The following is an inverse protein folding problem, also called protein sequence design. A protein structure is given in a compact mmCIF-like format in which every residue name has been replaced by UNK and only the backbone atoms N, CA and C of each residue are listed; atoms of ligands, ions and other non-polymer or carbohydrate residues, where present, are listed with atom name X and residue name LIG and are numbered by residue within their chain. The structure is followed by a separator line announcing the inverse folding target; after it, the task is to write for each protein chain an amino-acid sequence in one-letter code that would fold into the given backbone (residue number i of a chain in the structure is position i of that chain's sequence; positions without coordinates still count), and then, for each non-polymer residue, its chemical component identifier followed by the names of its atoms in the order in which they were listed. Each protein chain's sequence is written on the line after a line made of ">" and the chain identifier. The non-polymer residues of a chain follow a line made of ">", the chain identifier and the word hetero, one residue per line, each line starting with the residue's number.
data_IF_262406745148
#
_entry.id   IF_262406745148
#
_cell.length_a   1.000
_cell.length_b   1.000
_cell.length_c   1.000
_cell.angle_alpha   90.00
_cell.angle_beta   90.00
_cell.angle_gamma   90.00
#
_symmetry.space_group_name_H-M   'P 1'
#
loop_
_entity.id
_entity.type
_entity.pdbx_description
1 polymer ?
#
# COMPACT_ATOMS: atom_id res chain seq x y z
N UNK A 1 -24.51 29.48 14.73
CA UNK A 1 -23.28 29.03 13.08
C UNK A 1 -24.20 29.36 11.50
N UNK A 2 -24.21 30.71 11.22
CA UNK A 2 -25.08 31.33 10.21
C UNK A 2 -24.10 31.13 8.40
N UNK A 3 -22.89 30.48 8.60
CA UNK A 3 -21.91 30.49 7.13
C UNK A 3 -22.13 29.15 6.66
N UNK A 4 -22.11 27.91 7.41
CA UNK A 4 -21.21 26.97 6.98
C UNK A 4 -22.01 26.24 6.05
N UNK A 5 -23.80 26.46 6.63
CA UNK A 5 -24.37 25.85 5.37
C UNK A 5 -24.92 26.48 4.03
N UNK A 6 -24.05 27.91 3.82
CA UNK A 6 -23.89 28.47 2.57
C UNK A 6 -22.38 27.93 1.89
N UNK A 7 -21.51 27.25 2.38
CA UNK A 7 -20.72 26.95 1.81
C UNK A 7 -20.99 25.98 1.01
N UNK A 8 -20.35 26.13 -0.21
CA UNK A 8 -19.67 24.51 -1.22
C UNK A 8 -19.23 23.52 -0.40
N UNK A 9 -19.19 21.90 -0.44
CA UNK A 9 -18.85 21.02 0.56
C UNK A 9 -17.20 20.88 0.43
N UNK A 10 -16.34 21.77 -0.36
CA UNK A 10 -15.34 21.85 -0.76
C UNK A 10 -15.21 22.82 0.33
N UNK A 11 -15.48 24.16 0.36
CA UNK A 11 -15.06 25.33 1.21
C UNK A 11 -15.70 24.89 3.01
N UNK A 12 -16.18 23.87 3.12
CA UNK A 12 -16.83 23.04 4.34
C UNK A 12 -15.57 21.93 4.52
N UNK A 13 -15.01 21.45 3.97
CA UNK A 13 -13.97 20.57 3.80
C UNK A 13 -12.77 20.88 4.76
N UNK A 14 -12.50 22.11 3.63
CA UNK A 14 -11.45 23.17 4.39
C UNK A 14 -11.69 24.40 4.94
N UNK A 15 -12.73 24.03 5.59
CA UNK A 15 -12.56 25.12 6.88
C UNK A 15 -12.73 24.11 8.39
N UNK A 16 -13.39 22.69 8.03
CA UNK A 16 -13.34 21.89 9.33
C UNK A 16 -12.15 20.86 9.15
N UNK A 17 -10.97 20.70 7.92
CA UNK A 17 -10.24 20.05 7.81
C UNK A 17 -8.97 21.03 7.52
N UNK A 18 -8.50 22.21 7.61
CA UNK A 18 -7.49 23.07 7.51
C UNK A 18 -5.73 22.93 7.16
N UNK A 19 -5.45 23.15 6.21
CA UNK A 19 -4.10 22.76 6.14
C UNK A 19 -3.45 23.60 6.65
N UNK A 20 -3.49 24.92 7.71
CA UNK A 20 -3.10 25.41 8.69
C UNK A 20 -2.89 25.09 9.54
N UNK A 21 -1.85 25.04 10.49
CA UNK A 21 -1.47 24.07 11.37
C UNK A 21 -2.31 24.90 12.68
N UNK A 22 -1.83 26.46 12.59
CA UNK A 22 -2.73 27.26 13.98
C UNK A 22 -4.26 26.78 14.29
N UNK A 23 -4.95 26.92 12.56
CA UNK A 23 -6.41 26.48 12.56
C UNK A 23 -7.00 25.46 12.72
N UNK A 24 -6.20 24.00 12.62
CA UNK A 24 -6.40 22.87 13.01
C UNK A 24 -6.23 22.49 14.27
N UNK A 25 -5.18 23.36 15.24
CA UNK A 25 -5.03 23.34 16.72
C UNK A 25 -6.50 23.93 17.38
N UNK A 26 -6.81 25.35 16.95
CA UNK A 26 -8.05 25.42 17.80
C UNK A 26 -8.98 24.71 17.36
N UNK A 27 -9.25 24.02 16.42
CA UNK A 27 -10.49 22.95 15.84
C UNK A 27 -10.26 22.18 16.72
N UNK A 28 -9.32 21.54 16.97
CA UNK A 28 -8.74 19.44 17.52
C UNK A 28 -9.34 20.19 19.49
N UNK A 29 -8.58 21.68 19.73
CA UNK A 29 -9.26 21.94 21.35
C UNK A 29 -10.30 22.11 21.16
N UNK A 30 -11.73 22.56 20.27
CA UNK A 30 -12.71 22.98 20.42
C UNK A 30 -13.88 21.56 20.74
N UNK A 31 -13.27 20.41 20.29
CA UNK A 31 -14.32 19.12 20.18
C UNK A 31 -14.57 18.92 21.64
N UNK A 32 -15.90 18.73 21.34
CA UNK A 32 -16.63 18.15 22.24
C UNK A 32 -16.25 16.92 22.72
N UNK A 33 -15.09 16.51 23.42
CA UNK A 33 -14.59 14.97 24.39
C UNK A 33 -15.41 14.54 25.24
N UNK A 34 -16.21 15.44 25.83
CA UNK A 34 -17.08 14.98 26.61
C UNK A 34 -18.40 14.42 25.94
N UNK A 35 -18.68 14.49 24.90
CA UNK A 35 -19.66 14.02 24.30
C UNK A 35 -19.26 12.46 23.42
N UNK A 36 -18.23 12.96 22.87
CA UNK A 36 -17.63 11.67 22.09
C UNK A 36 -16.05 11.56 22.69
N UNK A 37 -15.96 11.17 23.27
CA UNK A 37 -14.30 10.81 23.68
C UNK A 37 -12.88 10.52 22.14
N UNK A 38 -14.05 9.99 21.50
CA UNK A 38 -13.41 9.33 20.27
C UNK A 38 -13.45 10.63 19.27
N UNK A 39 -13.56 11.71 19.53
CA UNK A 39 -13.53 12.54 18.78
C UNK A 39 -12.09 13.21 18.44
N UNK A 40 -11.20 13.24 18.93
CA UNK A 40 -10.06 13.55 18.53
C UNK A 40 -9.44 12.84 17.52
N UNK A 41 -9.25 11.09 17.99
CA UNK A 41 -8.76 10.87 17.37
C UNK A 41 -9.20 9.74 15.63
N UNK A 42 -10.68 10.71 15.42
CA UNK A 42 -11.61 10.46 14.52
C UNK A 42 -11.24 11.77 13.43
N UNK A 43 -10.75 12.91 14.20
CA UNK A 43 -10.53 14.00 13.73
C UNK A 43 -9.33 13.74 13.12
N UNK A 44 -8.66 13.50 13.64
CA UNK A 44 -6.76 13.25 13.62
C UNK A 44 -7.10 12.15 11.95
N UNK A 45 -7.45 10.85 11.91
CA UNK A 45 -7.61 10.44 10.91
C UNK A 45 -8.39 10.70 9.53
N UNK A 46 -9.25 11.46 9.93
CA UNK A 46 -10.08 12.08 8.86
C UNK A 46 -8.72 13.66 8.19
N UNK A 47 -8.74 14.17 9.42
CA UNK A 47 -7.85 15.23 8.40
C UNK A 47 -6.48 14.54 7.73
N UNK A 48 -5.67 13.24 8.25
CA UNK A 48 -4.61 12.80 7.31
C UNK A 48 -5.54 12.66 5.80
N UNK A 49 -6.55 11.48 5.90
CA UNK A 49 -6.78 11.46 4.59
C UNK A 49 -7.45 12.87 3.70
N UNK A 50 -7.60 13.74 4.19
CA UNK A 50 -7.80 14.93 3.22
C UNK A 50 -6.65 15.37 3.36
N UNK A 51 -5.46 15.70 4.14
CA UNK A 51 -3.93 15.62 3.60
C UNK A 51 -3.33 14.60 2.35
N UNK A 52 -3.67 13.62 2.44
CA UNK A 52 -3.10 12.97 1.59
C UNK A 52 -3.98 13.14 0.43
N UNK A 53 -4.89 13.09 0.18
CA UNK A 53 -6.12 13.40 -0.85
C UNK A 53 -5.58 15.01 -1.60
N UNK A 54 -4.97 16.26 -0.83
CA UNK A 54 -4.65 17.38 -1.66
C UNK A 54 -3.23 17.26 -2.08
N UNK A 55 -2.74 16.49 -1.59
CA UNK A 55 -0.86 15.70 -2.28
C UNK A 55 -1.03 15.08 -3.26
N UNK A 56 -2.28 14.86 -3.66
CA UNK A 56 -2.84 13.98 -4.87
C UNK A 56 -2.42 12.65 -5.24
N UNK A 57 -1.97 12.35 -3.62
CA UNK A 57 -1.74 10.58 -3.44
C UNK A 57 -3.07 9.73 -3.31
N UNK A 58 -4.00 10.24 -3.44
CA UNK A 58 -5.53 9.27 -2.75
C UNK A 58 -6.90 10.46 -3.81
N UNK A 59 -8.12 9.76 -4.27
CA UNK A 59 -8.73 10.33 -4.57
C UNK A 59 -10.33 9.95 -3.54
N UNK A 60 -10.66 11.35 -3.57
CA UNK A 60 -11.81 11.11 -2.63
C UNK A 60 -13.30 11.73 -3.53
N UNK A 61 -14.31 10.67 -3.25
CA UNK A 61 -15.72 10.41 -3.36
C UNK A 61 -16.63 11.09 -2.39
N UNK A 62 -17.38 11.66 -2.23
CA UNK A 62 -18.31 11.77 -1.44
C UNK A 62 -19.95 11.65 -2.05
N UNK A 63 -20.43 10.83 -0.47
CA UNK A 63 -21.95 10.86 -1.11
C UNK A 63 -22.82 10.96 -0.21
N UNK A 64 -24.08 11.21 -0.37
CA UNK A 64 -25.08 11.39 0.80
C UNK A 64 -25.47 10.01 1.11
N UNK A 65 -26.25 9.63 2.80
CA UNK A 65 -26.31 8.23 3.12
C UNK A 65 -27.83 8.36 3.19
N UNK A 66 -28.42 8.16 2.26
CA UNK A 66 -28.28 6.65 0.73
C UNK A 66 -28.81 8.18 0.24
N UNK A 67 -27.98 8.06 -0.76
CA UNK A 67 -27.80 8.74 -2.10
C UNK A 67 -27.08 9.20 -2.84
N UNK A 68 -27.21 10.25 -4.06
CA UNK A 68 -25.81 10.56 -5.21
C UNK A 68 -24.87 10.65 -4.84
N UNK A 69 -23.61 10.89 -5.61
CA UNK A 69 -22.45 11.24 -5.70
C UNK A 69 -22.66 13.16 -4.98
N UNK A 70 -21.95 13.91 -4.03
CA UNK A 70 -22.01 14.85 -3.83
C UNK A 70 -20.61 15.65 -4.50
N UNK A 71 -20.59 16.55 -5.12
CA UNK A 71 -19.67 16.87 -6.11
C UNK A 71 -19.09 18.55 -4.73
N UNK A 72 -18.21 18.94 -4.71
CA UNK A 72 -17.31 19.57 -3.90
C UNK A 72 -17.75 20.94 -4.20
N UNK A 73 -18.60 21.64 -5.13
CA UNK A 73 -19.22 22.44 -6.04
C UNK A 73 -20.53 22.77 -5.62
N UNK A 74 -20.71 21.59 -4.77
CA UNK A 74 -22.37 21.77 -4.47
C UNK A 74 -22.52 22.25 -3.02
N UNK A 75 -23.64 23.49 -2.93
CA UNK A 75 -23.79 23.71 -1.59
C UNK A 75 -24.12 22.51 -0.26
N UNK A 76 -23.53 22.77 0.30
CA UNK A 76 -24.30 21.83 1.73
C UNK A 76 -25.50 21.71 2.36
N UNK A 77 -26.28 23.18 2.16
CA UNK A 77 -27.67 23.38 2.75
C UNK A 77 -28.36 22.21 1.51
N UNK A 78 -28.21 22.06 0.39
CA UNK A 78 -28.87 20.64 -0.83
C UNK A 78 -28.65 19.49 -0.01
N UNK A 79 -27.67 19.01 0.47
CA UNK A 79 -27.26 17.68 1.17
C UNK A 79 -27.93 17.67 3.07
N UNK A 80 -28.58 18.07 3.32
CA UNK A 80 -29.12 18.54 4.75
C UNK A 80 -30.03 17.45 4.48
N UNK A 81 -30.03 16.43 5.76
CA UNK A 81 -31.19 15.87 6.30
C UNK A 81 -31.53 15.94 7.61
N UNK A 82 -33.21 16.39 8.08
CA UNK A 82 -33.41 16.41 9.11
C UNK A 82 -32.88 14.96 10.36
N UNK A 83 -32.44 15.16 11.27
CA UNK A 83 -31.86 14.02 12.50
C UNK A 83 -33.20 14.08 13.54
N UNK A 84 -33.47 12.40 12.78
CA UNK A 84 -34.77 12.22 13.96
C UNK A 84 -34.08 10.78 14.47
N UNK A 85 -33.44 10.89 16.10
CA UNK A 85 -33.70 10.16 16.91
C UNK A 85 -34.80 10.53 17.59
N UNK A 86 -35.79 9.03 17.65
CA UNK A 86 -37.26 9.15 18.48
C UNK A 86 -37.53 10.07 19.52
N UNK A 87 -38.20 11.09 19.00
CA UNK A 87 -39.05 11.86 19.66
C UNK A 87 -38.86 13.13 19.58
N UNK A 88 -37.66 13.94 19.06
CA UNK A 88 -37.38 15.19 19.21
C UNK A 88 -36.21 15.72 17.63
N UNK A 89 -36.68 16.26 17.31
CA UNK A 89 -35.99 17.13 15.86
C UNK A 89 -34.87 17.63 16.59
N UNK A 90 -33.53 17.44 16.72
CA UNK A 90 -32.57 17.80 16.98
C UNK A 90 -31.61 17.87 15.27
N UNK A 91 -32.17 19.05 15.35
CA UNK A 91 -31.72 19.71 13.87
C UNK A 91 -31.72 19.10 12.44
N UNK A 92 -30.54 20.27 11.50
CA UNK A 92 -30.36 19.35 10.27
C UNK A 92 -29.32 19.05 10.81
N UNK A 93 -28.86 17.63 9.88
CA UNK A 93 -27.13 17.24 10.00
C UNK A 93 -26.85 16.64 8.50
N UNK A 94 -25.31 16.73 8.27
CA UNK A 94 -24.88 16.37 6.89
C UNK A 94 -24.80 15.06 7.10
N UNK A 95 -24.80 14.02 6.49
CA UNK A 95 -24.45 12.86 6.46
C UNK A 95 -23.58 12.68 5.03
N UNK A 96 -22.23 12.10 5.49
CA UNK A 96 -21.32 12.25 3.70
C UNK A 96 -20.74 10.36 4.11
N UNK A 97 -20.84 9.69 2.89
CA UNK A 97 -19.97 8.53 2.89
C UNK A 97 -18.56 9.06 2.34
N UNK A 98 -17.51 9.21 2.63
CA UNK A 98 -16.25 9.07 2.66
C UNK A 98 -15.86 8.00 1.44
N UNK A 99 -16.04 7.98 0.00
CA UNK A 99 -15.07 6.97 -0.80
C UNK A 99 -13.58 7.31 -0.98
N UNK A 100 -12.72 6.80 -0.45
CA UNK A 100 -11.35 6.93 -0.71
C UNK A 100 -10.76 5.72 -1.79
N UNK A 101 -9.88 6.24 -2.56
CA UNK A 101 -9.27 5.40 -3.56
C UNK A 101 -7.54 5.64 -4.34
N UNK A 102 -6.65 4.88 -4.56
CA UNK A 102 -5.50 4.91 -4.56
C UNK A 102 -5.40 4.60 -6.27
N UNK A 103 -4.91 5.75 -6.55
CA UNK A 103 -4.44 5.62 -8.46
C UNK A 103 -3.01 5.16 -8.39
N UNK A 104 -2.39 3.98 -7.85
CA UNK A 104 -0.93 4.37 -7.80
C UNK A 104 -0.35 4.28 -9.43
N UNK A 105 -0.65 3.49 -10.15
CA UNK A 105 -0.30 3.84 -11.85
C UNK A 105 -0.39 5.05 -11.56
N UNK A 106 -1.64 5.70 -11.79
CA UNK A 106 -1.21 7.24 -12.37
C UNK A 106 -0.63 8.01 -11.44
N UNK A 107 -0.63 7.90 -10.27
CA UNK A 107 0.56 8.62 -9.51
C UNK A 107 2.06 7.99 -10.01
N UNK A 108 2.26 7.15 -10.34
CA UNK A 108 3.26 7.01 -11.11
C UNK A 108 3.72 7.45 -12.20
N UNK A 109 2.47 7.52 -13.29
CA UNK A 109 2.86 7.91 -14.57
C UNK A 109 2.93 9.73 -14.34
N UNK A 110 2.18 10.33 -13.11
CA UNK A 110 2.45 12.02 -12.88
C UNK A 110 3.81 12.41 -12.76
N UNK A 111 4.28 11.37 -12.01
CA UNK A 111 5.74 11.59 -11.28
C UNK A 111 6.74 11.03 -12.34
N UNK A 112 6.49 10.58 -13.60
CA UNK A 112 7.37 10.36 -15.17
C UNK A 112 7.99 9.32 -15.11
N UNK A 113 6.90 8.09 -14.48
CA UNK A 113 7.31 6.91 -14.45
C UNK A 113 6.98 6.17 -16.00
N UNK A 114 7.00 5.55 -16.74
CA UNK A 114 6.30 4.89 -18.00
C UNK A 114 5.65 3.92 -17.03
N UNK A 115 4.03 4.13 -17.23
CA UNK A 115 2.85 3.25 -16.93
C UNK A 115 2.97 2.07 -17.31
N UNK A 116 3.02 2.10 -18.86
CA UNK A 116 2.67 1.14 -19.88
C UNK A 116 3.70 0.09 -19.49
N UNK A 117 5.37 0.52 -19.27
CA UNK A 117 6.53 -0.55 -18.90
C UNK A 117 6.49 -1.28 -17.99
N UNK A 118 5.81 -0.48 -16.90
CA UNK A 118 5.74 -1.05 -15.64
C UNK A 118 4.41 -2.10 -15.39
N UNK A 119 2.90 -1.67 -15.91
CA UNK A 119 2.07 -2.48 -16.27
C UNK A 119 2.61 -3.80 -16.90
N UNK A 120 3.37 -3.99 -17.74
CA UNK A 120 4.16 -4.74 -18.81
C UNK A 120 4.66 -5.97 -17.80
N UNK A 121 5.67 -5.24 -17.34
CA UNK A 121 6.36 -6.36 -16.37
C UNK A 121 5.68 -6.51 -15.30
N UNK A 122 4.78 -5.74 -14.38
CA UNK A 122 3.32 -6.24 -13.22
C UNK A 122 2.83 -7.87 -13.98
N UNK A 123 2.28 -7.64 -14.95
CA UNK A 123 1.88 -8.60 -15.96
C UNK A 123 2.31 -9.88 -16.35
N UNK A 124 3.53 -9.61 -16.93
CA UNK A 124 4.55 -10.39 -17.04
C UNK A 124 4.80 -11.26 -15.27
N UNK A 125 5.15 -10.94 -14.73
CA UNK A 125 5.77 -11.63 -13.58
C UNK A 125 4.61 -12.10 -12.60
N UNK A 126 3.60 -11.59 -12.77
CA UNK A 126 2.26 -12.39 -12.28
C UNK A 126 1.61 -13.72 -13.21
N UNK A 127 2.02 -13.79 -14.15
CA UNK A 127 1.86 -14.60 -15.29
C UNK A 127 3.28 -15.64 -14.83
N UNK A 128 4.08 -15.24 -14.53
CA UNK A 128 5.29 -16.48 -14.35
C UNK A 128 4.62 -17.25 -12.96
N UNK A 129 4.09 -15.88 -11.84
CA UNK A 129 3.81 -16.55 -10.42
C UNK A 129 2.87 -17.91 -10.84
N UNK A 130 1.92 -17.13 -11.13
CA UNK A 130 0.71 -18.70 -11.60
C UNK A 130 1.81 -19.58 -12.13
N UNK A 131 2.17 -19.81 -13.09
CA UNK A 131 3.05 -20.62 -14.02
C UNK A 131 3.61 -21.35 -12.46
N UNK A 132 4.43 -20.94 -11.79
CA UNK A 132 5.18 -21.58 -11.39
C UNK A 132 5.13 -22.08 -9.86
N UNK A 133 4.33 -21.08 -9.17
CA UNK A 133 3.41 -21.95 -7.90
C UNK A 133 2.50 -22.59 -8.28
N UNK A 134 1.43 -22.00 -8.90
CA UNK A 134 0.07 -23.07 -9.21
C UNK A 134 0.27 -23.75 -10.45
N UNK A 135 1.40 -24.17 -10.98
CA UNK A 135 1.83 -25.29 -12.01
C UNK A 135 0.35 -25.08 -13.42
N UNK A 136 -0.03 -23.46 -13.76
CA UNK A 136 -0.33 -23.14 -14.78
C UNK A 136 -0.28 -23.48 -15.80
N UNK A 137 -1.09 -23.96 -16.69
CA UNK A 137 -0.78 -24.79 -18.19
C UNK A 137 -1.15 -23.55 -18.98
N UNK A 138 -0.40 -22.97 -19.45
CA UNK A 138 -1.10 -22.43 -20.83
C UNK A 138 -1.08 -23.03 -22.18
N UNK A 139 -2.33 -23.25 -23.18
CA UNK A 139 -1.84 -24.21 -24.25
C UNK A 139 -1.99 -22.55 -25.66
N UNK A 140 -0.98 -22.55 -26.55
CA UNK A 140 -0.82 -21.42 -27.48
C UNK A 140 -2.44 -21.45 -28.21
N UNK A 141 -2.85 -22.65 -28.60
CA UNK A 141 -3.86 -22.44 -29.63
C UNK A 141 -5.65 -22.74 -29.01
N UNK A 142 -5.71 -21.95 -27.38
CA UNK A 142 -6.23 -21.79 -26.97
C UNK A 142 -7.54 -20.98 -27.72
N UNK A 143 -8.64 -21.24 -27.85
CA UNK A 143 -9.85 -20.50 -28.21
C UNK A 143 -10.79 -19.33 -26.88
N UNK A 144 -10.26 -19.55 -25.65
CA UNK A 144 -10.96 -18.53 -24.51
C UNK A 144 -10.18 -17.61 -24.20
N UNK A 145 -11.04 -16.90 -25.07
CA UNK A 145 -10.61 -15.23 -24.91
C UNK A 145 -9.77 -14.43 -23.65
N UNK A 146 -10.17 -15.04 -22.64
CA UNK A 146 -9.10 -14.41 -21.60
C UNK A 146 -7.60 -14.79 -21.38
N UNK A 147 -7.66 -16.20 -21.74
CA UNK A 147 -6.21 -16.97 -22.24
C UNK A 147 -5.61 -16.49 -23.29
N UNK A 148 -6.53 -16.30 -24.64
CA UNK A 148 -5.87 -15.24 -25.22
C UNK A 148 -5.29 -14.05 -25.17
N UNK A 149 -5.56 -13.36 -24.06
CA UNK A 149 -5.08 -11.99 -24.06
C UNK A 149 -3.61 -12.43 -22.86
N UNK A 150 -4.14 -13.03 -21.80
CA UNK A 150 -2.46 -13.89 -21.09
C UNK A 150 -1.93 -14.00 -22.57
N UNK A 151 -1.98 -15.40 -23.62
CA UNK A 151 -0.94 -15.40 -24.86
C UNK A 151 -0.53 -14.05 -25.20
N UNK A 152 -0.52 -12.80 -25.10
CA UNK A 152 -0.09 -11.67 -25.58
C UNK A 152 1.38 -11.21 -24.54
N UNK A 153 0.80 -11.19 -23.05
CA UNK A 153 1.93 -11.52 -22.25
C UNK A 153 2.63 -12.27 -22.40
N UNK A 154 2.20 -13.77 -22.27
CA UNK A 154 3.58 -14.59 -22.92
C UNK A 154 4.42 -14.52 -24.08
N UNK A 155 3.90 -13.74 -25.02
CA UNK A 155 4.68 -13.72 -26.29
C UNK A 155 6.17 -12.52 -25.83
N UNK A 156 5.91 -11.64 -24.62
CA UNK A 156 6.77 -10.91 -24.23
C UNK A 156 7.84 -11.66 -23.79
N UNK A 157 8.01 -12.41 -22.72
CA UNK A 157 8.27 -13.43 -22.11
C UNK A 157 9.02 -14.05 -22.73
N UNK A 158 8.80 -14.88 -23.76
CA UNK A 158 8.78 -15.65 -24.72
C UNK A 158 9.84 -15.08 -26.00
N UNK A 159 9.82 -13.81 -26.49
CA UNK A 159 11.33 -13.48 -27.06
C UNK A 159 11.97 -12.70 -25.99
N UNK A 160 11.86 -12.74 -24.33
CA UNK A 160 13.19 -12.83 -23.79
C UNK A 160 13.85 -14.03 -23.07
N UNK A 161 13.19 -14.85 -24.14
CA UNK A 161 13.74 -16.49 -23.69
C UNK A 161 13.08 -17.34 -22.08
N UNK A 162 12.08 -16.25 -21.69
CA UNK A 162 12.08 -16.39 -19.90
C UNK A 162 10.94 -17.88 -20.62
N UNK A 163 9.75 -17.80 -21.39
CA UNK A 163 9.09 -18.88 -21.79
C UNK A 163 9.41 -19.81 -23.15
N UNK A 164 9.26 -20.73 -22.51
CA UNK A 164 9.31 -21.35 -24.18
C UNK A 164 7.86 -22.40 -24.36
N UNK A 165 7.84 -23.32 -25.57
CA UNK A 165 7.22 -24.33 -25.64
C UNK A 165 7.75 -25.75 -25.24
N UNK A 166 6.91 -26.42 -25.19
CA UNK A 166 7.47 -27.76 -24.15
C UNK A 166 7.40 -28.32 -25.74
N UNK A 167 8.39 -29.10 -25.91
CA UNK A 167 8.48 -29.99 -27.10
C UNK A 167 7.72 -31.44 -27.04
N UNK A 168 7.29 -31.94 -25.21
CA UNK A 168 6.41 -33.21 -25.16
C UNK A 168 4.79 -32.58 -24.96
N UNK A 169 4.24 -31.28 -24.02
CA UNK A 169 3.26 -31.44 -24.07
C UNK A 169 2.46 -30.36 -24.91
N UNK A 170 3.74 -29.36 -26.08
CA UNK A 170 3.00 -27.97 -26.68
C UNK A 170 2.37 -27.25 -26.04
N UNK A 171 2.70 -27.08 -24.47
CA UNK A 171 2.63 -25.82 -23.40
C UNK A 171 3.70 -25.00 -23.13
N UNK A 172 3.18 -24.09 -22.84
CA UNK A 172 4.62 -23.09 -22.15
C UNK A 172 5.11 -23.30 -21.08
N UNK A 173 6.14 -23.54 -21.26
CA UNK A 173 7.02 -23.79 -19.52
C UNK A 173 7.97 -22.65 -19.63
N UNK A 174 8.29 -22.94 -18.11
CA UNK A 174 9.42 -21.61 -17.81
C UNK A 174 10.73 -22.33 -18.15
N UNK A 175 11.45 -21.48 -18.73
CA UNK A 175 12.73 -21.97 -19.54
C UNK A 175 13.82 -21.87 -18.57
N UNK A 176 15.10 -22.11 -19.02
CA UNK A 176 16.00 -21.76 -17.64
C UNK A 176 16.80 -20.29 -17.50
N UNK A 177 16.13 -19.62 -18.32
CA UNK A 177 15.92 -18.32 -18.25
C UNK A 177 15.26 -17.69 -17.45
N UNK A 178 14.14 -18.23 -17.77
CA UNK A 178 13.13 -17.44 -16.37
C UNK A 178 13.30 -18.27 -15.27
N UNK A 179 14.00 -20.33 -15.10
CA UNK A 179 13.83 -19.86 -13.69
C UNK A 179 15.37 -19.51 -12.74
N UNK A 180 16.47 -18.72 -13.69
CA UNK A 180 17.22 -18.01 -13.26
C UNK A 180 16.77 -16.53 -13.00
N UNK A 181 15.65 -16.17 -13.98
CA UNK A 181 15.03 -14.90 -13.39
C UNK A 181 14.41 -14.95 -12.17
N UNK A 182 13.65 -16.20 -11.81
CA UNK A 182 12.87 -16.40 -10.71
C UNK A 182 13.44 -16.21 -9.13
N UNK A 183 14.83 -17.06 -9.60
CA UNK A 183 15.65 -17.11 -8.62
C UNK A 183 16.15 -15.61 -8.35
N UNK A 184 16.49 -15.33 -9.31
CA UNK A 184 17.35 -14.04 -8.64
C UNK A 184 16.15 -12.79 -7.83
N UNK A 185 14.53 -12.90 -8.15
CA UNK A 185 13.53 -12.45 -7.93
C UNK A 185 13.79 -12.95 -6.52
N UNK A 186 13.92 -13.81 -6.69
CA UNK A 186 13.84 -14.66 -4.87
C UNK A 186 14.68 -14.43 -3.90
N UNK A 187 15.70 -13.96 -4.29
CA UNK A 187 17.22 -13.64 -3.74
C UNK A 187 17.14 -11.83 -3.64
N UNK A 188 16.68 -11.50 -4.46
CA UNK A 188 16.07 -9.80 -4.24
C UNK A 188 15.52 -9.69 -3.01
N UNK A 189 14.29 -10.63 -3.23
CA UNK A 189 13.09 -10.20 -2.56
C UNK A 189 13.74 -10.46 -0.99
N UNK A 190 14.35 -11.66 -0.21
CA UNK A 190 14.90 -12.38 0.57
C UNK A 190 15.79 -11.19 0.92
N UNK A 191 16.90 -10.37 0.07
CA UNK A 191 17.37 -9.68 0.58
C UNK A 191 16.59 -7.98 1.14
N UNK A 192 15.81 -8.04 0.49
CA UNK A 192 15.21 -6.86 1.10
C UNK A 192 14.31 -7.48 2.39
N UNK A 193 13.96 -8.28 2.69
CA UNK A 193 13.33 -9.11 3.75
C UNK A 193 14.68 -8.46 5.26
N UNK A 194 16.09 -9.10 4.96
CA UNK A 194 16.63 -9.61 5.65
C UNK A 194 17.20 -7.46 6.08
N UNK A 195 17.27 -6.82 5.09
CA UNK A 195 17.44 -5.67 5.44
C UNK A 195 16.29 -4.52 5.59
N UNK A 196 15.24 -4.66 5.46
CA UNK A 196 14.37 -3.88 6.00
C UNK A 196 13.14 -4.46 6.87
N UNK A 197 13.27 -5.72 7.11
CA UNK A 197 11.56 -6.47 7.72
C UNK A 197 11.76 -5.74 8.75
N UNK A 198 12.98 -4.98 9.88
CA UNK A 198 13.32 -4.15 11.28
C UNK A 198 11.76 -2.88 11.14
N UNK A 199 11.63 -2.33 10.00
CA UNK A 199 11.10 -1.29 9.67
C UNK A 199 9.66 -1.37 9.29
N UNK A 200 8.83 -2.75 9.72
CA UNK A 200 7.50 -3.34 9.46
C UNK A 200 6.73 -3.02 10.61
N UNK A 201 7.58 -2.44 11.72
CA UNK A 201 6.51 -2.50 13.42
C UNK A 201 7.39 -1.62 14.25
N UNK A 202 7.58 -0.08 13.56
CA UNK A 202 8.14 0.71 14.69
C UNK A 202 7.43 1.97 15.05
N UNK A 203 7.95 2.11 16.52
CA UNK A 203 7.22 3.02 17.64
C UNK A 203 8.54 4.05 17.96
N UNK A 204 8.36 5.15 17.76
CA UNK A 204 9.21 6.20 18.46
C UNK A 204 9.06 7.47 19.55
N UNK A 205 9.60 7.94 20.05
CA UNK A 205 9.28 8.81 21.45
C UNK A 205 10.34 9.97 21.22
N UNK A 206 9.94 11.05 20.51
CA UNK A 206 10.90 12.23 20.22
C UNK A 206 11.68 12.83 22.10
N UNK A 207 10.85 12.44 23.23
CA UNK A 207 10.85 13.32 24.09
C UNK A 207 12.20 12.17 25.18
N UNK A 208 12.15 11.12 24.79
CA UNK A 208 12.70 10.16 25.18
C UNK A 208 14.34 10.13 24.55
N UNK A 209 13.83 10.25 22.65
CA UNK A 209 14.72 9.81 22.09
C UNK A 209 15.27 8.73 21.98
N UNK A 210 14.24 7.95 21.28
CA UNK A 210 13.85 6.84 21.40
C UNK A 210 13.57 5.99 20.07
N UNK A 211 13.97 4.49 19.82
CA UNK A 211 13.09 4.18 18.53
C UNK A 211 13.06 2.46 18.98
N UNK A 212 11.92 2.12 19.13
CA UNK A 212 11.89 0.41 19.13
C UNK A 212 11.27 -0.17 18.23
N UNK A 213 11.79 -1.38 18.03
CA UNK A 213 11.55 -2.18 16.73
C UNK A 213 10.49 -3.27 17.49
N UNK A 214 9.40 -4.00 16.31
CA UNK A 214 8.95 -5.33 16.63
C UNK A 214 8.19 -5.25 17.96
N UNK A 215 7.33 -4.57 18.80
CA UNK A 215 6.75 -4.40 20.24
C UNK A 215 5.32 -4.92 19.69
N UNK A 216 4.91 -5.17 18.32
CA UNK A 216 3.73 -4.90 18.11
C UNK A 216 2.44 -4.29 18.21
N UNK A 217 2.73 -2.60 18.20
CA UNK A 217 1.76 -1.21 18.60
C UNK A 217 2.32 -0.38 17.77
N UNK A 218 3.97 -0.89 17.03
CA UNK A 218 4.54 0.60 15.79
C UNK A 218 3.56 0.54 14.45
N UNK A 219 4.46 1.19 13.74
CA UNK A 219 3.63 1.45 12.20
C UNK A 219 5.02 0.90 10.93
N UNK A 220 4.53 0.79 10.00
CA UNK A 220 4.81 0.00 8.70
C UNK A 220 5.65 1.16 7.88
N UNK A 221 6.88 1.82 8.16
CA UNK A 221 7.50 2.34 7.50
C UNK A 221 8.44 1.73 6.14
N UNK A 222 8.49 0.28 5.82
CA UNK A 222 9.48 -0.23 4.95
C UNK A 222 8.97 0.48 3.65
N UNK A 223 7.70 0.76 3.71
CA UNK A 223 8.05 1.45 1.76
C UNK A 223 8.39 3.18 1.98
N UNK A 224 8.11 4.04 3.16
CA UNK A 224 9.22 4.97 3.17
C UNK A 224 10.26 4.91 3.45
N UNK A 225 11.02 3.86 3.81
CA UNK A 225 12.67 3.63 3.77
C UNK A 225 13.17 2.82 2.41
N UNK A 226 12.02 2.23 1.79
CA UNK A 226 12.66 2.19 0.60
C UNK A 226 12.80 3.08 -0.51
N UNK A 227 11.96 4.14 -0.31
CA UNK A 227 11.97 5.34 -1.19
C UNK A 227 13.19 5.96 -0.43
N UNK A 228 13.58 6.61 0.78
CA UNK A 228 14.88 7.20 1.26
C UNK A 228 15.72 6.74 0.93
N UNK A 229 15.93 5.37 0.89
CA UNK A 229 17.00 4.60 0.13
C UNK A 229 17.24 4.31 -1.38
N UNK A 230 16.25 4.85 -1.99
CA UNK A 230 16.75 4.79 -3.25
C UNK A 230 16.28 3.65 -4.23
N UNK A 231 15.36 2.86 -3.67
CA UNK A 231 14.66 1.85 -4.23
C UNK A 231 13.86 1.78 -5.03
N UNK A 232 13.10 1.27 -6.34
CA UNK A 232 12.22 1.12 -6.93
C UNK A 232 11.15 0.44 -5.74
N UNK A 233 9.95 1.82 -5.21
CA UNK A 233 9.34 1.13 -4.49
C UNK A 233 8.05 0.36 -5.19
N UNK A 234 7.50 0.42 -6.16
CA UNK A 234 6.61 -0.44 -7.16
C UNK A 234 7.21 -1.62 -7.41
N UNK A 235 8.62 -1.78 -7.92
CA UNK A 235 8.98 -3.02 -7.88
C UNK A 235 8.96 -3.77 -6.61
N UNK A 236 9.77 -3.31 -5.45
CA UNK A 236 10.11 -3.60 -4.06
C UNK A 236 8.39 -4.14 -3.53
N UNK A 237 7.36 -3.18 -3.26
CA UNK A 237 5.98 -4.08 -2.47
C UNK A 237 5.81 -4.81 -3.67
N UNK A 238 5.55 -4.65 -5.48
CA UNK A 238 4.92 -6.12 -5.96
C UNK A 238 5.68 -7.31 -5.72
N UNK A 239 7.53 -7.33 -5.38
CA UNK A 239 7.99 -8.44 -5.19
C UNK A 239 7.77 -9.13 -3.36
N UNK A 240 7.53 -8.67 -2.83
CA UNK A 240 7.15 -8.60 -1.29
C UNK A 240 5.32 -9.28 -1.21
N UNK A 241 4.61 -8.59 -2.14
CA UNK A 241 3.21 -9.15 -2.53
C UNK A 241 3.37 -10.47 -3.02
N UNK A 242 4.33 -10.85 -4.14
CA UNK A 242 4.11 -12.60 -4.40
C UNK A 242 4.96 -13.13 -3.47
N UNK A 243 5.75 -12.69 -2.81
CA UNK A 243 6.86 -13.88 -2.14
C UNK A 243 5.70 -14.04 -0.84
N UNK A 244 4.71 -13.45 -0.27
CA UNK A 244 4.04 -13.70 0.76
C UNK A 244 2.52 -14.43 0.52
N UNK A 245 2.57 -14.31 -0.89
CA UNK A 245 0.85 -14.91 -1.32
C UNK A 245 0.11 -13.66 -1.40
N UNK A 246 -0.01 -12.73 -1.46
CA UNK A 246 -0.97 -11.66 -1.46
C UNK A 246 -1.92 -11.89 -2.77
N UNK A 247 -1.27 -12.01 -3.92
CA UNK A 247 -1.67 -13.04 -5.17
C UNK A 247 -2.63 -14.09 -5.14
N UNK A 248 -1.90 -14.86 -4.14
CA UNK A 248 -3.39 -15.94 -4.16
C UNK A 248 -4.97 -15.74 -4.06
N UNK A 249 -4.86 -14.18 -3.49
CA UNK A 249 -6.56 -14.01 -3.83
C UNK A 249 -7.15 -13.85 -4.94
N UNK A 250 -5.89 -13.51 -5.87
CA UNK A 250 -6.56 -13.51 -7.50
C UNK A 250 -7.02 -15.11 -7.91
N UNK A 251 -6.16 -15.89 -7.48
CA UNK A 251 -6.57 -17.23 -8.18
C UNK A 251 -7.64 -17.75 -8.52
N UNK A 252 -9.08 -17.42 -8.41
CA UNK A 252 -10.43 -17.92 -8.78
C UNK A 252 -10.62 -17.11 -10.09
N UNK A 253 -9.94 -15.90 -10.35
CA UNK A 253 -9.63 -15.20 -11.71
C UNK A 253 -8.89 -14.45 -12.26
N UNK A 254 -8.23 -14.69 -11.52
CA UNK A 254 -6.72 -14.31 -12.29
C UNK A 254 -6.49 -14.05 -14.04
N UNK A 255 -6.74 -15.20 -14.76
CA UNK A 255 -6.80 -14.88 -16.11
C UNK A 255 -7.69 -13.93 -16.62
N UNK A 256 -9.19 -13.76 -16.13
CA UNK A 256 -9.56 -12.70 -16.61
C UNK A 256 -9.27 -11.17 -15.99
N UNK A 257 -8.52 -11.11 -14.79
CA UNK A 257 -8.36 -10.02 -14.14
C UNK A 257 -7.01 -9.71 -13.91
N UNK A 258 -5.99 -10.36 -14.59
CA UNK A 258 -4.61 -9.64 -15.15
C UNK A 258 -3.84 -8.58 -15.57
N UNK A 259 -5.27 -8.16 -16.79
CA UNK A 259 -4.96 -7.11 -17.87
C UNK A 259 -5.66 -5.76 -17.22
N UNK A 260 -6.31 -5.88 -15.97
CA UNK A 260 -6.83 -5.06 -15.33
C UNK A 260 -5.86 -3.92 -14.43
N UNK A 261 -5.51 -2.58 -15.07
CA UNK A 261 -4.87 -1.74 -14.02
C UNK A 261 -4.64 -1.36 -12.56
N UNK A 262 -6.53 -1.82 -12.47
CA UNK A 262 -7.30 -0.80 -10.94
C UNK A 262 -6.68 -2.45 -9.76
N UNK A 263 -6.60 -3.76 -10.88
CA UNK A 263 -5.83 -5.00 -9.56
C UNK A 263 -4.52 -4.72 -9.35
N UNK A 264 -3.92 -4.43 -10.46
CA UNK A 264 -2.04 -3.64 -9.80
C UNK A 264 -2.09 -2.45 -8.91
N UNK A 265 -3.09 -1.53 -8.98
CA UNK A 265 -3.21 -0.59 -8.07
C UNK A 265 -3.93 -1.40 -6.45
N UNK A 266 -4.23 -2.30 -6.24
CA UNK A 266 -4.64 -2.44 -5.34
C UNK A 266 -3.59 -3.70 -4.50
N UNK A 267 -3.16 -4.52 -5.43
CA UNK A 267 -1.63 -5.19 -5.06
C UNK A 267 -0.65 -3.66 -4.59
N UNK A 268 -0.57 -2.75 -5.41
CA UNK A 268 0.51 -2.10 -5.24
C UNK A 268 0.25 -0.47 -4.26
N UNK A 269 -1.09 -1.06 -3.44
CA UNK A 269 -1.69 0.29 -2.58
C UNK A 269 -1.16 0.67 -1.76
N UNK A 270 -0.19 -0.03 -1.06
CA UNK A 270 0.80 0.03 0.04
C UNK A 270 2.02 1.32 -0.39
N UNK A 271 2.38 1.44 -1.57
CA UNK A 271 2.67 2.36 -2.11
C UNK A 271 2.25 3.74 -1.73
N UNK A 272 1.28 3.94 -1.63
CA UNK A 272 0.66 5.57 -1.28
C UNK A 272 -0.02 5.17 -0.49
N UNK A 273 -0.78 4.48 0.05
CA UNK A 273 -1.61 4.35 1.42
C UNK A 273 -1.10 3.45 2.60
N UNK A 274 0.02 4.09 3.16
CA UNK A 274 0.82 3.67 4.27
C UNK A 274 1.60 4.94 5.11
N UNK A 275 1.60 4.67 6.34
CA UNK A 275 2.24 5.32 7.62
C UNK A 275 3.54 6.30 6.84
N UNK A 276 3.18 8.01 7.13
CA UNK A 276 4.37 8.32 7.20
C UNK A 276 4.75 9.41 8.22
N UNK A 277 6.15 9.78 8.24
CA UNK A 277 6.75 10.53 9.14
C UNK A 277 7.45 12.04 8.63
N UNK A 278 8.02 12.77 8.70
CA UNK A 278 8.53 13.93 8.44
C UNK A 278 10.38 13.22 7.71
N UNK A 279 11.26 13.81 6.76
CA UNK A 279 12.32 13.05 6.53
C UNK A 279 13.24 13.37 8.00
N UNK A 280 13.19 14.03 8.68
CA UNK A 280 13.81 14.17 9.88
C UNK A 280 13.89 13.03 10.73
N UNK A 281 12.90 12.68 11.09
CA UNK A 281 12.45 11.43 11.30
C UNK A 281 12.84 10.07 10.66
N UNK A 282 12.04 10.02 9.49
CA UNK A 282 12.85 8.85 8.98
C UNK A 282 13.85 8.72 9.10
N UNK A 283 15.32 9.95 8.59
CA UNK A 283 16.30 9.64 9.04
C UNK A 283 16.68 8.78 9.87
N UNK A 284 16.13 9.73 10.91
CA UNK A 284 16.50 8.84 12.52
C UNK A 284 15.99 7.44 12.60
N UNK A 285 14.82 7.07 12.07
CA UNK A 285 14.70 5.67 12.23
C UNK A 285 15.35 4.89 11.43
N UNK A 286 15.45 5.01 9.99
CA UNK A 286 16.74 4.43 9.60
C UNK A 286 17.85 4.14 9.88
N UNK A 287 18.55 5.49 10.33
CA UNK A 287 19.82 5.06 11.07
C UNK A 287 19.90 4.15 12.38
N UNK A 288 18.98 4.22 13.11
CA UNK A 288 18.71 3.44 14.44
C UNK A 288 18.40 2.11 14.23
N UNK A 289 17.67 1.92 12.83
CA UNK A 289 17.08 0.19 12.80
C UNK A 289 18.46 -0.41 11.82
N UNK A 290 19.32 0.21 11.19
CA UNK A 290 20.49 -0.30 10.84
C UNK A 290 21.16 -0.28 11.99
N UNK A 291 21.56 0.57 12.54
CA UNK A 291 22.05 0.05 14.13
C UNK A 291 21.35 -0.99 14.67
N UNK A 292 20.02 -1.55 15.06
CA UNK A 292 19.61 -2.47 15.86
C UNK A 292 19.66 -4.08 14.58
N UNK A 293 19.96 -3.77 13.44
CA UNK A 293 20.35 -5.02 12.84
C UNK A 293 21.80 -5.45 12.90
N UNK A 294 22.66 -4.49 13.29
CA UNK A 294 23.92 -4.79 13.41
C UNK A 294 24.51 -5.49 14.51
N UNK A 295 23.81 -4.68 15.95
CA UNK A 295 23.69 -5.16 16.97
C UNK A 295 23.08 -7.00 17.24
N UNK A 296 22.09 -7.37 16.53
CA UNK A 296 21.45 -8.67 16.74
C UNK A 296 22.52 -9.52 16.08
N UNK A 297 23.20 -8.78 14.56
CA UNK A 297 23.65 -9.71 13.81
C UNK A 297 24.99 -10.40 14.98
N UNK A 298 25.63 -9.21 15.77
CA UNK A 298 27.30 -9.36 16.37
C UNK A 298 26.36 -10.10 17.57
N UNK A 299 25.09 -10.15 18.45
CA UNK A 299 24.77 -11.12 19.17
C UNK A 299 24.38 -12.28 18.72
N UNK A 300 23.89 -12.61 17.91
CA UNK A 300 23.78 -14.03 16.92
C UNK A 300 25.03 -14.73 16.67
N UNK A 301 26.08 -14.26 15.96
CA UNK A 301 27.91 -14.40 16.10
C UNK A 301 28.10 -14.79 17.41
N UNK A 302 28.05 -13.70 18.43
CA UNK A 302 28.83 -14.47 19.60
C UNK A 302 27.67 -15.83 20.28
N UNK A 303 26.36 -15.79 20.26
CA UNK A 303 25.80 -17.01 20.72
C UNK A 303 26.25 -18.26 19.90
N UNK A 304 26.26 -17.87 18.59
CA UNK A 304 26.50 -19.09 17.87
C UNK A 304 28.17 -19.55 17.70
N UNK A 305 29.01 -18.36 18.38
CA UNK A 305 30.35 -19.38 18.94
C UNK A 305 30.18 -19.63 20.30
N UNK A 306 29.21 -19.33 21.30
CA UNK A 306 29.25 -19.94 22.42
C UNK A 306 28.61 -21.42 22.74
N UNK A 307 27.96 -21.51 21.33
CA UNK A 307 27.00 -22.62 21.36
C UNK A 307 28.18 -23.62 20.56
N UNK A 308 28.60 -23.47 19.97
CA UNK A 308 30.17 -24.11 19.28
C UNK A 308 31.11 -24.54 19.80
N UNK A 309 31.66 -23.72 20.80
CA UNK A 309 32.28 -24.01 21.98
C UNK A 309 31.31 -25.26 23.33
N UNK A 310 30.47 -25.32 23.34
CA UNK A 310 29.44 -26.16 24.39
C UNK A 310 29.52 -27.12 23.48
N UNK A 311 29.28 -27.50 22.51
CA UNK A 311 28.85 -28.94 21.69
C UNK A 311 30.65 -29.17 21.26
N UNK A 312 31.58 -28.50 21.67
CA UNK A 312 33.04 -28.69 21.70
C UNK A 312 33.43 -29.76 23.12
N UNK A 313 32.61 -29.16 23.98
CA UNK A 313 33.08 -29.39 25.54
C UNK A 313 32.23 -30.86 26.14
N UNK A 314 31.01 -30.62 25.52
CA UNK A 314 29.78 -32.02 25.85
C UNK A 314 30.81 -33.18 24.93
N UNK A 315 30.99 -34.45 25.56
CA UNK A 315 30.79 -35.46 24.58
C UNK A 315 29.92 -35.93 24.23
#
# INVERSE_FOLDING_TARGET
>A
TPGLTQLTLGELIDTVFPDDAAAFDEILESLDVKSNPDLPEIYLALSEIFGTWRLGECALRFFSKPGPEILLSQPVRDHLSPSSDGAQTHGQVLDIVVEQTFDVLANFEARGGDKSVLLQWLEGMTLLYFIDKHGFQLQPDTQDEAAQRVLHIASDLQSREILTPSDITGRLEIAEEGRRTLGEMIAETESYIDQFDVFKDVAYDLDDNAVEFGMGNGADYRVQVYDAEGLDVHRTVFLLRMYDGTLDELLNDWLESIHRADIFNEVLRPVLDRDRVDDDIIDWIIESGFAHNEEQADRNRERDSQQAIVKRIQP
#
